data_IF_809568395692
#
_entry.id   IF_809568395692
#
_cell.length_a   1.000
_cell.length_b   1.000
_cell.length_c   1.000
_cell.angle_alpha   90.00
_cell.angle_beta   90.00
_cell.angle_gamma   90.00
#
_symmetry.space_group_name_H-M   'P 1'
#
loop_
_entity.id
_entity.type
_entity.pdbx_description
1 polymer ?
#
# COMPACT_ATOMS: atom_id res chain seq x y z
N UNK A 1 -2.57 -73.33 62.17
CA UNK A 1 -2.15 -72.21 61.11
C UNK A 1 -1.63 -72.74 60.13
N UNK A 2 -2.47 -72.58 58.88
CA UNK A 2 -1.55 -73.04 57.67
C UNK A 2 -1.66 -71.77 56.56
N UNK A 3 -0.99 -71.27 55.92
CA UNK A 3 -0.54 -69.99 54.89
C UNK A 3 -1.40 -70.23 54.10
N UNK A 4 -2.20 -69.33 53.94
CA UNK A 4 -2.87 -69.09 52.41
C UNK A 4 -2.50 -68.75 51.20
N UNK A 5 -2.32 -69.52 50.13
CA UNK A 5 -1.93 -68.86 48.83
C UNK A 5 -1.96 -67.51 48.08
N UNK A 6 -1.15 -66.85 48.13
CA UNK A 6 -0.71 -65.90 46.93
C UNK A 6 -1.58 -66.08 45.81
N UNK A 7 -2.95 -65.27 45.29
CA UNK A 7 -2.85 -65.42 43.85
C UNK A 7 -1.88 -64.61 43.07
N UNK A 8 -1.24 -65.45 41.74
CA UNK A 8 -0.89 -65.28 40.90
C UNK A 8 -1.35 -63.88 39.93
N UNK A 9 -0.38 -62.96 39.74
CA UNK A 9 -0.32 -62.01 38.53
C UNK A 9 -0.52 -62.57 37.43
N UNK A 10 -1.46 -62.77 36.31
CA UNK A 10 -1.13 -63.26 34.83
C UNK A 10 -0.44 -61.88 34.23
N UNK A 11 1.14 -61.83 34.03
CA UNK A 11 1.70 -61.06 33.34
C UNK A 11 1.24 -61.26 31.67
N UNK A 12 0.24 -60.33 30.98
CA UNK A 12 0.07 -60.76 29.46
C UNK A 12 1.72 -59.87 28.63
N UNK A 13 1.91 -61.33 28.77
CA UNK A 13 3.48 -60.88 28.05
C UNK A 13 3.34 -60.87 26.38
N UNK A 14 3.16 -59.14 25.83
CA UNK A 14 2.52 -59.13 24.30
C UNK A 14 4.02 -59.52 23.88
N UNK A 15 4.03 -60.45 22.58
CA UNK A 15 5.14 -60.88 21.56
C UNK A 15 5.59 -59.54 21.63
N UNK A 16 6.77 -59.44 20.70
CA UNK A 16 7.68 -58.76 20.33
C UNK A 16 7.37 -58.34 18.90
N UNK A 17 6.45 -58.94 18.26
CA UNK A 17 6.20 -58.54 16.70
C UNK A 17 5.22 -57.50 17.10
N UNK A 18 4.10 -58.06 18.17
CA UNK A 18 3.09 -57.50 17.84
C UNK A 18 3.08 -55.79 18.57
N UNK A 19 3.92 -55.64 19.27
CA UNK A 19 4.38 -54.43 19.45
C UNK A 19 5.21 -53.40 18.40
N UNK A 20 5.76 -54.07 17.55
CA UNK A 20 6.64 -53.18 16.66
C UNK A 20 5.43 -53.16 15.31
N UNK A 21 4.23 -54.20 15.20
CA UNK A 21 3.33 -53.76 14.11
C UNK A 21 2.29 -52.65 15.23
N UNK A 22 2.01 -52.39 15.78
CA UNK A 22 1.05 -51.40 16.77
C UNK A 22 2.48 -50.04 16.85
N UNK A 23 3.29 -50.10 16.85
CA UNK A 23 4.13 -48.82 16.60
C UNK A 23 4.37 -48.10 15.12
N UNK A 24 4.33 -49.24 14.52
CA UNK A 24 4.35 -48.47 12.84
C UNK A 24 3.15 -48.47 12.66
N UNK A 25 1.84 -49.05 13.11
CA UNK A 25 0.46 -48.47 12.49
C UNK A 25 0.01 -47.19 13.07
N UNK A 26 0.53 -46.99 14.56
CA UNK A 26 0.55 -45.60 15.07
C UNK A 26 1.47 -44.97 14.25
N UNK A 27 2.35 -44.74 13.89
CA UNK A 27 3.48 -43.75 13.29
C UNK A 27 2.79 -43.44 11.84
N UNK A 28 2.45 -44.14 11.15
CA UNK A 28 2.09 -44.15 10.10
C UNK A 28 0.71 -43.66 10.05
N UNK A 29 -0.18 -43.31 10.99
CA UNK A 29 -1.50 -43.07 11.52
C UNK A 29 -1.24 -41.82 12.01
N UNK A 30 -0.29 -41.17 12.60
CA UNK A 30 0.55 -39.99 13.00
C UNK A 30 0.79 -38.92 11.82
N UNK A 31 1.57 -39.83 11.31
CA UNK A 31 2.16 -38.90 10.26
C UNK A 31 0.94 -38.88 8.65
N UNK A 32 0.13 -39.51 8.65
CA UNK A 32 -0.87 -39.43 7.56
C UNK A 32 -1.57 -38.48 8.43
N UNK A 33 -2.32 -38.29 9.80
CA UNK A 33 -2.32 -36.87 10.12
C UNK A 33 -2.23 -35.73 10.39
N UNK A 34 -0.61 -35.55 10.10
CA UNK A 34 0.17 -34.20 10.54
C UNK A 34 0.22 -33.98 8.60
N UNK A 35 0.14 -35.30 7.62
CA UNK A 35 0.06 -34.55 6.92
C UNK A 35 -1.61 -34.20 5.95
N UNK A 36 -2.99 -34.80 6.41
CA UNK A 36 -3.37 -34.05 6.13
C UNK A 36 -3.87 -32.81 7.03
N UNK A 37 -3.76 -32.43 8.02
CA UNK A 37 -3.26 -31.49 8.60
C UNK A 37 -2.54 -29.67 7.81
N UNK A 38 -2.14 -30.00 6.70
CA UNK A 38 -1.66 -29.57 5.92
C UNK A 38 -2.49 -28.51 4.63
N UNK A 39 -3.57 -29.17 4.66
CA UNK A 39 -4.44 -28.60 3.30
C UNK A 39 -4.80 -27.31 3.86
N UNK A 40 -4.43 -26.40 3.81
CA UNK A 40 -4.87 -24.83 4.21
C UNK A 40 -5.84 -24.44 3.55
N UNK A 41 -7.33 -25.11 2.97
CA UNK A 41 -8.05 -24.48 2.12
C UNK A 41 -8.67 -23.93 3.40
N UNK A 42 -9.27 -22.44 3.25
CA UNK A 42 -10.04 -22.17 4.54
C UNK A 42 -11.38 -22.13 4.66
N UNK A 43 -11.53 -22.98 5.71
CA UNK A 43 -12.87 -23.89 5.93
C UNK A 43 -13.62 -22.85 6.46
N UNK A 44 -13.83 -21.78 6.45
CA UNK A 44 -14.61 -20.86 6.89
C UNK A 44 -15.05 -19.77 6.13
N UNK A 45 -16.31 -19.45 6.05
CA UNK A 45 -16.80 -18.18 5.40
C UNK A 45 -16.54 -17.32 6.62
N UNK A 46 -16.44 -15.99 5.50
CA UNK A 46 -15.94 -15.36 6.61
C UNK A 46 -17.12 -14.34 7.28
N UNK A 47 -17.12 -14.14 8.50
CA UNK A 47 -18.59 -13.53 8.98
C UNK A 47 -18.62 -12.32 8.79
N UNK A 48 -19.78 -11.52 9.10
CA UNK A 48 -20.30 -10.42 8.56
C UNK A 48 -18.92 -9.56 9.30
N UNK A 49 -18.95 -7.92 9.28
CA UNK A 49 -18.13 -7.02 10.06
C UNK A 49 -19.12 -6.18 10.84
N UNK A 50 -18.51 -5.63 11.71
CA UNK A 50 -19.24 -4.77 13.14
C UNK A 50 -19.47 -3.78 12.20
N UNK A 51 -19.06 -3.01 11.51
CA UNK A 51 -19.12 -1.94 11.26
C UNK A 51 -18.74 -1.86 9.60
N UNK A 52 -20.10 -1.45 8.86
CA UNK A 52 -19.52 -1.65 7.24
C UNK A 52 -19.71 0.17 6.71
N UNK A 53 -18.67 0.68 5.81
CA UNK A 53 -18.96 1.65 5.13
C UNK A 53 -19.92 1.23 4.07
N UNK A 54 -21.15 2.27 3.80
CA UNK A 54 -21.90 2.20 2.38
C UNK A 54 -21.48 2.20 0.91
N UNK A 55 -19.94 3.13 0.86
CA UNK A 55 -20.15 2.83 -0.12
C UNK A 55 -20.55 3.18 -1.48
N UNK A 56 -22.10 3.61 -0.72
CA UNK A 56 -23.07 4.04 -1.78
C UNK A 56 -23.59 5.38 -2.52
N UNK A 57 -23.21 6.70 -1.25
CA UNK A 57 -23.85 7.80 -1.68
C UNK A 57 -22.46 8.36 -2.33
N UNK A 58 -22.50 9.44 -3.12
CA UNK A 58 -21.85 10.34 -3.88
C UNK A 58 -20.73 11.43 -2.94
N UNK A 59 -20.20 11.23 -3.02
CA UNK A 59 -18.78 11.87 -2.47
C UNK A 59 -18.96 13.28 -2.61
N UNK A 60 -19.15 14.46 -2.59
CA UNK A 60 -19.29 15.77 -2.56
C UNK A 60 -18.16 16.35 -3.28
N UNK A 61 -18.15 17.02 -4.44
CA UNK A 61 -16.56 17.55 -4.49
C UNK A 61 -15.83 18.80 -3.50
N UNK A 62 -14.58 18.25 -3.49
CA UNK A 62 -13.98 19.65 -2.67
C UNK A 62 -14.12 20.99 -3.31
N UNK A 63 -14.38 21.35 -2.32
CA UNK A 63 -14.12 23.19 -2.27
C UNK A 63 -12.91 23.45 -3.19
N UNK A 64 -13.37 24.41 -4.78
CA UNK A 64 -12.28 24.76 -5.12
C UNK A 64 -10.75 25.17 -4.41
N UNK A 65 -11.02 25.65 -3.44
CA UNK A 65 -9.70 26.18 -2.24
C UNK A 65 -8.82 25.04 -1.52
N UNK A 66 -7.94 24.54 -2.19
CA UNK A 66 -6.75 23.55 -2.09
C UNK A 66 -5.88 24.98 -1.56
N UNK A 67 -5.72 24.39 -0.52
CA UNK A 67 -4.71 25.78 0.60
C UNK A 67 -3.43 25.31 0.05
N UNK A 68 -2.87 26.20 0.23
CA UNK A 68 -1.59 26.18 -0.82
C UNK A 68 -0.67 25.25 -0.27
N UNK A 69 -0.12 24.43 -0.99
CA UNK A 69 1.55 23.40 -0.61
C UNK A 69 2.15 23.83 0.59
N UNK A 70 2.55 25.20 0.79
CA UNK A 70 3.12 26.04 1.54
C UNK A 70 2.39 25.77 3.40
N UNK A 71 1.34 26.18 3.20
CA UNK A 71 0.27 25.49 4.21
C UNK A 71 0.52 23.99 4.90
N UNK A 72 0.07 23.77 3.97
CA UNK A 72 -0.05 21.97 3.67
C UNK A 72 1.26 21.27 4.68
N UNK A 73 2.29 21.91 4.15
CA UNK A 73 4.02 21.49 4.58
C UNK A 73 4.20 22.05 5.55
N UNK A 74 3.47 23.00 6.41
CA UNK A 74 3.96 24.21 7.85
C UNK A 74 2.89 23.47 8.54
N UNK A 75 1.34 23.33 8.82
CA UNK A 75 0.54 22.23 9.00
C UNK A 75 0.85 20.98 9.17
N UNK A 76 1.31 20.42 8.35
CA UNK A 76 2.27 18.41 8.67
C UNK A 76 3.54 18.43 9.68
N UNK A 77 3.70 19.78 9.23
CA UNK A 77 5.99 19.74 10.27
C UNK A 77 5.53 20.71 11.67
N UNK A 78 4.90 21.40 11.65
CA UNK A 78 4.07 21.83 12.96
C UNK A 78 3.30 21.29 13.53
N UNK A 79 2.14 21.94 13.40
CA UNK A 79 0.63 21.61 13.96
C UNK A 79 0.26 20.37 14.11
N UNK A 80 0.57 19.58 12.89
CA UNK A 80 0.06 17.69 13.17
C UNK A 80 1.00 17.58 14.84
N UNK A 81 2.56 17.63 14.59
CA UNK A 81 3.37 17.27 15.61
C UNK A 81 3.08 17.57 16.95
N UNK A 82 2.27 18.81 17.03
CA UNK A 82 1.81 19.43 18.54
C UNK A 82 0.62 19.41 18.63
N UNK A 83 -0.60 18.54 18.02
CA UNK A 83 -1.55 18.67 17.96
C UNK A 83 -2.29 17.66 18.95
N UNK A 84 -1.38 16.30 18.57
CA UNK A 84 -1.37 15.03 18.91
C UNK A 84 -1.18 14.78 20.47
N UNK A 85 0.08 15.52 20.75
CA UNK A 85 0.08 15.07 22.36
C UNK A 85 -0.97 16.31 22.93
N UNK A 86 -1.54 17.71 22.51
CA UNK A 86 -2.46 18.59 22.55
C UNK A 86 -3.56 17.96 23.27
N UNK A 87 -4.27 16.10 22.40
CA UNK A 87 -4.98 16.11 22.53
C UNK A 87 -5.18 15.05 23.52
N UNK A 88 -6.09 15.96 24.92
CA UNK A 88 -5.83 14.97 25.82
C UNK A 88 -6.59 13.25 26.11
N UNK A 89 -7.42 13.42 24.96
CA UNK A 89 -8.27 11.75 24.83
C UNK A 89 -7.05 10.74 24.06
N UNK A 90 -6.18 11.58 23.09
CA UNK A 90 -5.13 10.60 22.49
C UNK A 90 -4.50 10.37 23.72
N UNK A 91 -3.56 11.40 24.29
CA UNK A 91 -2.71 11.15 25.52
C UNK A 91 -3.03 10.25 26.35
N UNK A 92 -4.62 10.58 26.73
CA UNK A 92 -4.87 10.16 28.62
C UNK A 92 -5.20 8.15 27.92
N UNK A 93 -5.71 8.29 26.86
CA UNK A 93 -5.24 6.95 26.08
C UNK A 93 -4.25 6.06 26.23
N UNK A 94 -3.18 6.84 25.71
CA UNK A 94 -1.83 6.22 25.44
C UNK A 94 -1.66 6.25 27.04
N UNK A 95 -1.43 7.19 27.75
CA UNK A 95 -0.87 6.89 29.48
C UNK A 95 -1.76 5.97 29.92
N UNK A 96 -3.34 5.56 29.39
CA UNK A 96 -3.93 4.54 30.29
C UNK A 96 -3.42 2.58 29.69
N UNK A 97 -3.40 3.32 28.17
CA UNK A 97 -2.62 1.79 27.54
C UNK A 97 -1.10 1.27 28.34
N UNK A 98 -0.48 2.55 28.70
CA UNK A 98 0.76 2.05 29.57
C UNK A 98 0.96 1.68 30.55
N UNK A 99 -0.29 2.10 31.47
CA UNK A 99 -0.14 2.06 32.81
C UNK A 99 -1.22 0.67 32.73
N UNK A 100 -1.48 -0.20 32.05
CA UNK A 100 -2.72 -1.23 31.72
C UNK A 100 -4.00 -0.66 32.71
N UNK A 101 -4.37 -0.08 32.40
CA UNK A 101 -5.50 0.60 32.71
C UNK A 101 -6.66 0.31 31.95
N UNK A 102 -6.11 0.74 30.27
CA UNK A 102 -6.97 0.89 28.88
C UNK A 102 -6.68 -0.84 28.40
N UNK A 103 -7.67 -1.44 27.84
CA UNK A 103 -7.15 -2.48 26.67
C UNK A 103 -6.92 -1.92 25.50
N UNK A 104 -6.21 -2.16 24.61
CA UNK A 104 -5.85 -1.80 23.15
C UNK A 104 -7.37 -1.87 22.43
N UNK A 105 -7.53 -0.68 21.69
CA UNK A 105 -8.60 -0.81 20.91
C UNK A 105 -8.67 -1.35 19.77
N UNK A 106 -9.81 -2.47 19.66
CA UNK A 106 -10.18 -3.51 18.81
C UNK A 106 -10.41 -2.54 17.56
N UNK A 107 -10.23 -3.11 16.69
CA UNK A 107 -10.53 -2.52 15.40
C UNK A 107 -12.38 -2.29 15.01
N UNK A 108 -12.91 -1.37 14.54
CA UNK A 108 -14.72 -1.91 14.43
C UNK A 108 -15.09 -2.86 13.09
N UNK A 109 -14.20 -2.55 12.08
CA UNK A 109 -14.25 -2.68 10.44
C UNK A 109 -14.10 -3.79 10.76
N UNK A 110 -13.98 -4.52 11.71
CA UNK A 110 -13.79 -6.33 11.07
C UNK A 110 -14.74 -7.22 11.66
N UNK A 111 -14.37 -8.43 10.81
CA UNK A 111 -15.45 -9.62 10.74
C UNK A 111 -14.79 -10.11 12.43
N UNK A 112 -15.46 -11.96 12.41
CA UNK A 112 -15.09 -12.07 14.06
C UNK A 112 -13.30 -12.97 13.68
N UNK A 113 -13.03 -12.95 12.70
CA UNK A 113 -11.68 -13.34 12.09
C UNK A 113 -10.56 -12.06 12.34
N UNK A 114 -11.09 -11.20 12.49
CA UNK A 114 -10.15 -9.81 12.79
C UNK A 114 -9.64 -9.42 11.39
N UNK A 115 -10.62 -9.64 10.33
CA UNK A 115 -10.27 -9.07 9.46
C UNK A 115 -11.02 -8.38 8.57
N UNK A 116 -10.62 -7.35 7.68
CA UNK A 116 -11.23 -6.05 7.26
C UNK A 116 -12.35 -6.66 5.93
N UNK A 117 -12.89 -5.93 5.35
CA UNK A 117 -14.17 -5.65 4.27
C UNK A 117 -12.96 -5.23 3.22
N UNK A 118 -13.32 -5.66 1.45
CA UNK A 118 -13.09 -4.45 0.95
C UNK A 118 -13.96 -3.77 1.05
N UNK A 119 -13.20 -1.74 0.88
CA UNK A 119 -13.83 -1.05 1.20
C UNK A 119 -12.98 -0.08 0.09
N UNK A 120 -13.46 1.20 -0.21
CA UNK A 120 -12.37 2.60 -0.45
C UNK A 120 -11.14 2.58 0.04
N UNK A 121 -11.00 1.49 1.21
CA UNK A 121 -9.34 2.18 1.10
C UNK A 121 -8.78 0.85 1.05
N UNK A 122 -9.25 -0.47 1.04
CA UNK A 122 -8.71 -1.71 1.11
C UNK A 122 -9.63 -2.46 0.09
N UNK A 123 -8.26 -3.79 -0.70
CA UNK A 123 -8.91 -4.96 -1.07
C UNK A 123 -8.53 -5.89 -1.04
N UNK A 124 -9.25 -6.85 -0.67
CA UNK A 124 -8.81 -8.13 -0.24
C UNK A 124 -7.76 -9.18 -1.26
N UNK A 125 -6.20 -9.13 -1.61
CA UNK A 125 -5.56 -9.71 -2.43
C UNK A 125 -4.16 -10.80 -1.80
N UNK A 126 -3.35 -10.45 -2.21
CA UNK A 126 -1.94 -11.89 -2.16
C UNK A 126 -2.84 -13.08 -0.98
N UNK A 127 -3.03 -12.18 0.77
CA UNK A 127 -3.44 -13.01 1.97
C UNK A 127 -4.83 -13.89 1.73
N UNK A 128 -5.25 -13.46 1.00
CA UNK A 128 -6.53 -14.08 0.55
C UNK A 128 -6.67 -14.78 -0.71
N UNK A 129 -6.41 -14.22 -1.71
CA UNK A 129 -6.24 -15.26 -2.55
C UNK A 129 -4.87 -15.00 -3.15
N UNK A 130 -4.12 -16.12 -3.42
CA UNK A 130 -2.47 -15.95 -3.49
C UNK A 130 -2.01 -15.26 -4.95
N UNK A 131 -1.83 -14.48 -4.92
CA UNK A 131 -0.78 -13.95 -6.62
C UNK A 131 0.13 -14.68 -6.73
N UNK A 132 0.35 -15.37 -8.33
CA UNK A 132 1.68 -15.85 -8.50
C UNK A 132 2.87 -14.70 -8.45
N UNK A 133 4.17 -15.60 -8.39
CA UNK A 133 5.26 -14.61 -8.69
C UNK A 133 5.26 -13.59 -9.59
N UNK A 134 4.31 -13.63 -11.20
CA UNK A 134 4.13 -12.95 -12.23
C UNK A 134 2.96 -11.94 -11.79
N UNK A 135 2.21 -12.15 -10.85
CA UNK A 135 1.21 -11.14 -10.41
C UNK A 135 1.60 -9.96 -9.49
N UNK A 136 2.36 -10.57 -8.64
CA UNK A 136 3.35 -9.79 -7.97
C UNK A 136 4.27 -9.15 -8.41
N UNK A 137 4.71 -9.37 -9.48
CA UNK A 137 5.52 -8.64 -10.38
C UNK A 137 5.30 -7.49 -10.86
N UNK A 138 3.99 -7.68 -11.69
CA UNK A 138 3.33 -6.52 -12.23
C UNK A 138 2.48 -5.44 -11.37
N UNK A 139 1.88 -6.16 -9.94
CA UNK A 139 1.16 -5.56 -9.02
C UNK A 139 0.64 -4.58 -9.67
N UNK A 140 0.08 -2.92 -9.16
CA UNK A 140 -0.70 -2.62 -10.55
C UNK A 140 -0.59 -2.09 -11.67
N UNK A 141 0.20 -2.72 -12.11
CA UNK A 141 0.58 -2.17 -13.29
C UNK A 141 0.01 -3.33 -14.19
N UNK A 142 -1.43 -3.78 -14.53
CA UNK A 142 -1.90 -4.54 -15.47
C UNK A 142 -1.64 -4.04 -16.87
N UNK A 143 -1.97 -5.01 -17.53
CA UNK A 143 -2.39 -4.60 -19.25
C UNK A 143 -4.10 -4.39 -19.31
N UNK A 144 -4.06 -3.00 -19.90
CA UNK A 144 -5.50 -2.88 -20.58
C UNK A 144 -5.76 -4.17 -21.00
N UNK A 145 -7.06 -4.13 -21.28
CA UNK A 145 -8.00 -4.97 -21.92
C UNK A 145 -7.41 -5.03 -23.07
N UNK A 146 -6.43 -4.21 -23.85
CA UNK A 146 -6.17 -4.67 -25.41
C UNK A 146 -4.80 -5.26 -25.59
N UNK A 147 -4.49 -5.56 -24.06
CA UNK A 147 -2.80 -5.84 -23.96
C UNK A 147 -1.82 -4.81 -24.06
N UNK A 148 -1.98 -3.75 -23.76
CA UNK A 148 -1.02 -2.76 -24.22
C UNK A 148 0.02 -2.65 -22.78
N UNK A 149 0.90 -2.83 -22.81
CA UNK A 149 2.23 -2.82 -21.45
C UNK A 149 1.94 -1.16 -20.81
N UNK A 150 1.86 -1.58 -19.63
CA UNK A 150 2.07 -0.26 -18.61
C UNK A 150 3.20 1.04 -18.86
N UNK A 151 2.69 1.91 -18.30
CA UNK A 151 3.68 2.98 -18.49
C UNK A 151 3.04 3.67 -19.94
N UNK A 152 4.21 5.02 -20.15
CA UNK A 152 3.82 5.46 -21.67
C UNK A 152 4.23 4.92 -22.76
N UNK A 153 3.17 4.91 -23.62
CA UNK A 153 3.76 5.30 -24.97
C UNK A 153 4.66 5.95 -25.77
N UNK A 154 5.77 5.17 -25.93
CA UNK A 154 7.39 5.84 -26.39
C UNK A 154 7.02 5.78 -27.81
N UNK A 155 6.21 5.48 -28.43
CA UNK A 155 6.38 5.29 -29.98
C UNK A 155 6.16 6.77 -30.92
N UNK A 156 5.55 8.05 -29.85
CA UNK A 156 5.03 9.53 -30.34
C UNK A 156 5.75 10.46 -29.32
N UNK A 157 5.35 11.54 -29.49
CA UNK A 157 5.66 12.95 -28.68
C UNK A 157 4.35 12.74 -27.88
N UNK A 158 5.67 13.61 -26.37
CA UNK A 158 4.87 13.32 -25.33
C UNK A 158 4.61 14.95 -24.74
N UNK A 159 3.71 15.34 -24.76
CA UNK A 159 3.24 16.72 -24.47
C UNK A 159 3.51 17.33 -23.13
N UNK A 160 4.65 18.19 -22.52
CA UNK A 160 4.71 18.51 -21.21
C UNK A 160 3.30 19.15 -20.89
N UNK A 161 2.66 19.28 -20.25
CA UNK A 161 1.73 20.12 -19.37
C UNK A 161 1.58 21.02 -18.13
N UNK A 162 2.65 20.16 -17.34
CA UNK A 162 3.58 21.33 -16.03
C UNK A 162 4.74 20.67 -15.91
N UNK A 163 5.25 21.83 -15.23
CA UNK A 163 6.34 21.75 -14.24
C UNK A 163 5.94 20.81 -12.63
N UNK A 164 6.65 20.09 -12.57
CA UNK A 164 6.67 19.16 -11.12
C UNK A 164 6.54 20.14 -9.74
N UNK A 165 6.13 20.52 -9.48
CA UNK A 165 6.28 21.47 -7.79
C UNK A 165 6.08 21.02 -6.92
N UNK A 166 5.20 19.45 -7.05
CA UNK A 166 5.25 19.21 -5.30
C UNK A 166 6.21 18.11 -5.23
N UNK A 167 6.70 18.13 -3.75
CA UNK A 167 7.86 16.57 -3.64
C UNK A 167 9.10 16.58 -3.77
N UNK A 168 9.71 16.10 -2.83
CA UNK A 168 11.15 16.03 -3.27
C UNK A 168 12.10 15.85 -4.65
N UNK A 169 11.37 14.81 -5.54
CA UNK A 169 12.24 14.77 -7.25
C UNK A 169 11.51 15.80 -8.15
N UNK A 170 12.55 15.99 -8.52
CA UNK A 170 12.23 16.94 -10.34
C UNK A 170 11.46 16.07 -10.72
N UNK A 171 10.81 16.66 -11.26
CA UNK A 171 10.21 16.12 -12.75
C UNK A 171 9.07 17.18 -13.91
N UNK A 172 8.41 16.89 -14.25
CA UNK A 172 7.03 17.14 -15.23
C UNK A 172 5.81 16.07 -15.42
N UNK A 173 4.70 17.27 -15.89
CA UNK A 173 3.77 16.24 -15.96
C UNK A 173 3.55 16.14 -17.30
N UNK A 174 3.19 15.21 -18.14
CA UNK A 174 3.35 14.76 -19.54
C UNK A 174 1.72 14.05 -19.75
N UNK A 175 1.26 14.21 -21.18
CA UNK A 175 0.29 13.31 -21.72
C UNK A 175 0.99 12.27 -22.75
N UNK A 176 1.02 11.23 -22.79
CA UNK A 176 1.40 10.87 -23.89
C UNK A 176 0.69 10.19 -25.18
N UNK A 177 0.88 9.58 -26.50
CA UNK A 177 0.22 9.51 -27.56
C UNK A 177 -1.30 8.93 -27.24
N UNK A 178 -1.86 8.62 -26.19
CA UNK A 178 -2.80 7.72 -26.06
C UNK A 178 -3.85 8.80 -25.37
N UNK A 179 -3.57 10.19 -24.65
CA UNK A 179 -3.95 10.85 -24.05
C UNK A 179 -4.16 10.60 -22.53
N UNK A 180 -2.56 9.74 -22.17
CA UNK A 180 -2.97 8.93 -20.92
C UNK A 180 -1.71 10.23 -20.05
N UNK A 181 -2.37 10.91 -18.89
CA UNK A 181 -1.36 11.67 -18.31
C UNK A 181 -0.54 10.86 -16.83
N UNK A 182 0.94 11.44 -17.24
CA UNK A 182 1.98 10.95 -16.41
C UNK A 182 2.95 11.98 -15.22
N UNK A 183 3.07 11.26 -14.64
CA UNK A 183 4.27 12.34 -13.86
C UNK A 183 5.28 11.75 -13.92
N UNK A 184 6.47 12.89 -14.18
CA UNK A 184 7.35 12.01 -14.62
C UNK A 184 8.84 12.64 -13.74
N UNK A 185 8.85 11.25 -12.76
CA UNK A 185 9.88 11.70 -11.49
C UNK A 185 11.25 11.36 -12.00
N UNK A 186 12.50 12.20 -11.76
CA UNK A 186 13.54 12.02 -11.76
C UNK A 186 14.52 11.41 -10.77
N UNK A 187 15.31 10.73 -10.95
CA UNK A 187 16.02 10.36 -9.82
C UNK A 187 17.17 11.37 -9.78
N UNK A 188 17.85 11.30 -8.45
CA UNK A 188 18.80 12.28 -8.20
C UNK A 188 19.90 11.99 -8.88
N UNK A 189 20.74 13.19 -9.52
CA UNK A 189 21.97 12.71 -10.35
C UNK A 189 23.10 11.77 -9.44
N UNK A 190 23.47 11.83 -8.42
CA UNK A 190 24.23 11.49 -7.63
C UNK A 190 24.00 10.24 -7.57
N UNK A 191 22.34 9.57 -7.32
CA UNK A 191 21.57 8.68 -6.94
C UNK A 191 20.69 7.73 -7.89
N UNK A 192 21.33 7.69 -9.39
CA UNK A 192 20.57 6.96 -10.07
C UNK A 192 19.79 5.67 -10.04
N UNK A 193 18.88 5.32 -10.40
CA UNK A 193 17.83 4.48 -9.67
C UNK A 193 17.27 4.26 -8.03
N UNK A 194 17.93 5.21 -7.52
CA UNK A 194 17.52 5.00 -5.94
C UNK A 194 16.00 4.88 -5.86
N UNK A 195 15.67 6.12 -6.26
CA UNK A 195 13.94 6.77 -5.81
C UNK A 195 12.78 6.18 -6.85
N UNK A 196 13.33 6.04 -7.68
CA UNK A 196 12.37 4.91 -9.11
C UNK A 196 12.15 3.92 -8.91
N UNK A 197 13.13 3.20 -8.14
CA UNK A 197 13.29 1.63 -7.95
C UNK A 197 12.59 1.49 -6.55
N UNK A 198 13.06 2.21 -5.24
CA UNK A 198 12.09 2.22 -4.41
C UNK A 198 10.53 2.50 -4.39
N UNK A 199 10.16 3.45 -5.14
CA UNK A 199 8.61 3.64 -5.81
C UNK A 199 7.89 2.67 -6.10
N UNK A 200 8.59 1.58 -7.39
CA UNK A 200 7.89 0.93 -7.84
C UNK A 200 8.21 -0.77 -7.17
N UNK A 201 9.01 -0.99 -6.23
CA UNK A 201 9.32 -1.44 -5.45
C UNK A 201 7.88 -1.75 -4.17
N UNK A 202 8.19 -0.30 -3.63
CA UNK A 202 6.97 0.15 -2.64
C UNK A 202 5.32 0.09 -3.16
N UNK A 203 4.96 0.43 -3.96
CA UNK A 203 3.84 0.12 -5.25
C UNK A 203 3.22 -1.02 -5.17
N UNK A 204 4.22 -2.65 -5.26
CA UNK A 204 4.12 -3.87 -5.75
C UNK A 204 3.58 -4.47 -4.71
N UNK A 205 4.39 -4.21 -3.54
CA UNK A 205 4.02 -4.38 -1.92
C UNK A 205 2.71 -4.11 -1.59
N UNK A 206 2.87 -2.97 -1.54
CA UNK A 206 1.53 -2.28 -0.92
C UNK A 206 0.09 -2.65 -1.97
N UNK A 207 0.24 -3.20 -2.95
CA UNK A 207 -0.82 -2.95 -3.79
C UNK A 207 -0.98 -5.06 -3.43
N UNK A 208 -0.01 -5.54 -3.51
CA UNK A 208 -0.33 -7.13 -3.02
C UNK A 208 -0.75 -7.27 -1.70
N UNK A 209 -0.28 -6.26 -0.71
CA UNK A 209 -1.04 -5.96 0.42
C UNK A 209 -2.40 -5.40 0.75
N UNK A 210 -2.85 -5.34 -0.59
CA UNK A 210 -3.92 -4.57 -0.83
C UNK A 210 -4.77 -3.63 -0.85
N UNK A 211 -3.86 -1.81 -0.48
CA UNK A 211 -4.11 -0.90 -0.86
C UNK A 211 -3.84 -0.36 -2.37
N UNK A 212 -4.78 0.45 -2.63
CA UNK A 212 -4.60 1.67 -3.67
C UNK A 212 -2.99 2.57 -4.16
N UNK A 213 -2.58 2.14 -5.30
CA UNK A 213 -1.50 2.74 -5.59
C UNK A 213 -1.66 3.28 -6.94
N UNK A 214 -1.04 4.13 -7.17
CA UNK A 214 -0.35 4.52 -8.11
C UNK A 214 0.08 3.09 -9.79
N UNK A 215 0.02 3.01 -10.66
CA UNK A 215 1.03 2.36 -11.70
C UNK A 215 2.22 3.14 -11.82
N UNK A 216 3.39 2.88 -11.43
CA UNK A 216 4.67 3.16 -11.41
C UNK A 216 5.09 2.27 -11.88
N UNK A 217 6.06 3.25 -13.32
CA UNK A 217 6.80 2.27 -14.17
C UNK A 217 7.74 3.02 -14.63
N UNK A 218 9.19 2.45 -14.41
CA UNK A 218 10.27 3.32 -15.22
C UNK A 218 10.50 2.82 -16.54
N UNK A 219 10.95 4.00 -16.52
CA UNK A 219 10.48 4.19 -18.84
C UNK A 219 11.92 5.24 -18.94
N UNK A 220 12.16 5.36 -20.01
CA UNK A 220 13.10 6.04 -21.27
C UNK A 220 12.70 6.73 -22.30
N UNK A 221 12.82 7.83 -22.18
CA UNK A 221 12.57 8.95 -23.09
C UNK A 221 13.69 9.46 -23.37
N UNK A 222 13.23 10.29 -24.68
CA UNK A 222 14.75 10.82 -25.45
C UNK A 222 13.99 12.39 -25.34
N UNK A 223 15.20 13.67 -24.73
CA UNK A 223 14.71 14.83 -24.60
C UNK A 223 13.77 15.58 -25.91
N UNK A 224 14.40 15.24 -27.32
CA UNK A 224 13.56 15.62 -28.64
C UNK A 224 12.28 14.88 -28.81
N UNK A 225 11.70 13.98 -28.17
CA UNK A 225 10.61 13.27 -27.81
C UNK A 225 9.79 14.45 -27.14
N UNK A 226 10.47 15.20 -26.41
CA UNK A 226 8.90 16.31 -25.49
C UNK A 226 9.06 17.44 -26.57
N UNK A 227 7.12 18.46 -26.55
CA UNK A 227 7.23 18.61 -26.81
C UNK A 227 6.52 19.65 -25.65
N UNK A 228 6.05 21.18 -24.98
CA UNK A 228 5.52 21.78 -24.21
C UNK A 228 4.67 22.49 -25.03
N UNK A 229 3.19 22.05 -24.15
CA UNK A 229 2.47 23.18 -24.49
C UNK A 229 2.23 23.96 -23.99
N UNK A 230 1.13 24.99 -25.14
CA UNK A 230 0.96 26.47 -25.02
C UNK A 230 0.66 26.65 -23.26
N UNK A 231 -0.04 26.43 -22.85
CA UNK A 231 -0.53 26.37 -22.07
C UNK A 231 -0.11 25.76 -20.70
N UNK A 232 1.29 25.39 -20.69
CA UNK A 232 2.26 24.15 -19.92
C UNK A 232 2.18 25.90 -18.60
N UNK A 233 2.13 25.32 -17.37
CA UNK A 233 2.64 26.05 -16.15
C UNK A 233 3.61 25.22 -15.10
N UNK A 234 3.95 25.80 -13.97
CA UNK A 234 4.45 25.57 -13.07
C UNK A 234 4.04 26.47 -11.71
N UNK A 235 3.55 25.52 -10.82
CA UNK A 235 3.19 26.18 -9.35
C UNK A 235 4.20 26.50 -8.74
N UNK A 236 4.11 28.32 -8.06
CA UNK A 236 5.70 28.50 -7.26
C UNK A 236 5.33 29.07 -6.50
N UNK A 237 6.13 29.30 -5.32
CA UNK A 237 5.62 30.53 -3.88
C UNK A 237 4.75 31.56 -4.53
N UNK A 238 5.48 31.98 -5.65
CA UNK A 238 5.09 33.29 -5.99
C UNK A 238 3.45 33.37 -7.29
N UNK A 239 2.77 31.59 -7.22
CA UNK A 239 1.42 31.43 -7.74
C UNK A 239 1.90 30.93 -9.04
N UNK A 240 1.57 30.61 -10.21
CA UNK A 240 1.67 29.69 -11.13
C UNK A 240 2.38 30.81 -12.15
N UNK A 241 3.29 30.10 -12.77
CA UNK A 241 3.97 30.72 -13.65
C UNK A 241 4.12 29.86 -14.89
N UNK A 242 4.27 30.16 -15.95
CA UNK A 242 4.29 29.88 -17.36
C UNK A 242 5.85 28.64 -17.24
N UNK A 243 6.11 27.44 -17.64
CA UNK A 243 6.85 26.64 -18.52
C UNK A 243 7.43 26.54 -18.99
N UNK A 244 8.46 27.27 -19.55
CA UNK A 244 8.79 27.02 -21.18
C UNK A 244 10.05 25.95 -21.09
N UNK A 245 10.58 25.63 -22.47
CA UNK A 245 11.65 24.98 -22.76
C UNK A 245 12.85 25.24 -21.86
N UNK A 246 13.28 26.29 -21.79
CA UNK A 246 14.49 26.95 -20.88
C UNK A 246 14.56 26.25 -19.67
N UNK A 247 13.14 26.13 -18.82
CA UNK A 247 12.92 25.54 -17.91
C UNK A 247 12.75 24.16 -17.91
N UNK A 248 12.31 23.15 -19.14
CA UNK A 248 12.47 21.76 -18.74
C UNK A 248 13.95 21.57 -19.73
N UNK A 249 14.62 22.18 -20.06
CA UNK A 249 16.51 21.92 -20.28
C UNK A 249 16.93 22.22 -18.81
N UNK A 250 16.69 23.40 -18.30
CA UNK A 250 17.79 23.26 -17.06
C UNK A 250 17.09 22.48 -16.13
N UNK A 251 16.15 21.52 -16.22
CA UNK A 251 15.16 20.45 -15.51
C UNK A 251 16.52 19.11 -15.80
N UNK A 252 16.47 19.17 -16.72
CA UNK A 252 17.31 17.94 -17.75
C UNK A 252 18.53 17.84 -17.94
N UNK A 253 19.22 18.95 -17.87
CA UNK A 253 20.94 19.18 -17.88
C UNK A 253 21.81 18.62 -17.09
N UNK A 254 20.85 18.42 -15.81
CA UNK A 254 22.15 17.51 -14.92
C UNK A 254 21.92 16.02 -15.04
N UNK A 255 20.84 15.33 -15.69
CA UNK A 255 20.68 14.18 -15.86
C UNK A 255 21.61 13.50 -17.38
N UNK A 256 22.44 12.30 -16.44
CA UNK A 256 23.13 11.74 -17.35
C UNK A 256 22.47 11.04 -18.90
N UNK A 257 22.81 10.78 -20.08
CA UNK A 257 21.55 10.41 -21.26
C UNK A 257 22.48 8.76 -21.09
N UNK A 258 21.66 8.03 -21.53
CA UNK A 258 21.72 6.07 -22.07
C UNK A 258 22.84 6.57 -23.21
N UNK A 259 23.63 5.20 -23.58
CA UNK A 259 24.23 5.28 -24.91
C UNK A 259 23.31 5.29 -26.15
N UNK A 260 21.88 5.40 -26.08
CA UNK A 260 20.74 5.62 -26.65
C UNK A 260 20.66 6.88 -26.46
N UNK A 261 20.82 8.16 -26.08
CA UNK A 261 20.53 9.21 -25.64
C UNK A 261 19.40 9.80 -24.92
N UNK A 262 19.04 8.27 -24.44
CA UNK A 262 17.59 8.43 -23.59
C UNK A 262 17.84 8.96 -22.14
N UNK A 263 17.12 9.51 -21.42
CA UNK A 263 16.79 9.94 -19.74
C UNK A 263 16.13 8.95 -19.14
N UNK A 264 16.67 8.30 -18.04
CA UNK A 264 15.80 7.31 -17.34
C UNK A 264 14.84 7.78 -16.37
N UNK A 265 13.47 7.78 -16.51
CA UNK A 265 12.88 8.52 -15.54
C UNK A 265 11.68 7.45 -14.83
N UNK A 266 11.00 7.39 -13.54
CA UNK A 266 9.62 6.69 -13.28
C UNK A 266 8.49 7.51 -14.24
N UNK A 267 7.39 6.91 -14.43
CA UNK A 267 6.59 7.32 -14.81
C UNK A 267 5.01 6.96 -13.83
N UNK A 268 4.62 7.74 -13.01
CA UNK A 268 3.62 7.71 -12.31
C UNK A 268 2.13 8.31 -13.37
N UNK A 269 1.38 6.96 -13.62
CA UNK A 269 -0.18 7.38 -14.15
C UNK A 269 -0.56 7.94 -13.76
N UNK A 270 -1.68 9.19 -13.80
CA UNK A 270 -1.89 9.93 -13.13
C UNK A 270 -3.57 8.69 -12.89
N UNK A 271 -4.32 8.96 -11.53
CA UNK A 271 -5.47 8.54 -11.17
C UNK A 271 -6.34 9.34 -11.40
N UNK A 272 -7.54 8.77 -12.24
CA UNK A 272 -8.98 9.06 -12.64
C UNK A 272 -9.23 9.84 -11.01
N UNK A 273 -9.85 10.93 -10.77
CA UNK A 273 -10.88 11.76 -10.25
C UNK A 273 -10.10 13.09 -9.39
N UNK A 274 -10.44 13.48 -8.58
CA UNK A 274 -10.20 15.00 -7.77
C UNK A 274 -9.50 14.62 -6.44
N UNK A 275 -8.32 15.21 -6.44
CA UNK A 275 -7.96 15.31 -4.95
C UNK A 275 -9.16 15.55 -3.84
N UNK A 276 -8.77 14.80 -3.02
CA UNK A 276 -9.94 15.19 -1.77
C UNK A 276 -9.61 16.54 -0.41
N UNK A 277 -8.33 16.27 -0.52
CA UNK A 277 -7.34 16.69 0.19
C UNK A 277 -6.57 15.76 1.23
N UNK A 278 -5.76 16.42 2.26
CA UNK A 278 -5.01 15.19 3.17
C UNK A 278 -5.92 14.49 3.63
N UNK A 279 -5.11 13.20 4.01
CA UNK A 279 -5.83 12.56 4.77
C UNK A 279 -5.23 12.62 6.35
N UNK A 280 -6.33 12.37 6.73
CA UNK A 280 -6.17 11.86 8.60
C UNK A 280 -6.25 10.48 8.63
N UNK A 281 -5.44 10.10 9.75
CA UNK A 281 -5.27 8.98 10.21
C UNK A 281 -6.45 9.02 11.66
N UNK A 282 -6.57 10.05 12.06
CA UNK A 282 -7.89 10.14 13.07
C UNK A 282 -9.35 10.83 12.91
N UNK A 283 -9.83 10.13 13.25
CA UNK A 283 -11.58 10.66 13.12
C UNK A 283 -11.80 10.08 11.88
N UNK A 284 -13.09 10.70 11.46
CA UNK A 284 -13.53 10.52 10.19
C UNK A 284 -13.56 11.93 9.10
N UNK A 285 -13.26 11.70 7.49
CA UNK A 285 -13.63 12.05 6.87
C UNK A 285 -15.11 13.34 6.87
N UNK A 286 -15.66 14.26 7.24
CA UNK A 286 -16.65 14.82 7.58
C UNK A 286 -17.08 15.24 5.92
N UNK A 287 -16.68 15.26 5.37
CA UNK A 287 -17.51 15.92 3.92
C UNK A 287 -17.45 14.07 2.87
N UNK A 288 -17.12 13.06 3.94
CA UNK A 288 -17.48 11.76 3.14
C UNK A 288 -18.65 11.40 3.83
N UNK A 289 -19.67 11.02 3.48
CA UNK A 289 -20.56 10.51 4.13
C UNK A 289 -20.86 8.83 4.38
N UNK A 290 -20.05 8.23 3.47
CA UNK A 290 -19.31 7.03 3.14
C UNK A 290 -18.56 6.67 4.64
N UNK A 291 -17.79 7.56 5.08
CA UNK A 291 -16.67 7.16 6.18
C UNK A 291 -17.33 7.52 7.45
N UNK A 292 -17.38 6.23 7.57
CA UNK A 292 -18.28 6.17 9.21
C UNK A 292 -17.34 5.52 10.46
N UNK A 293 -16.54 4.75 10.08
CA UNK A 293 -15.31 4.34 11.03
C UNK A 293 -14.62 4.56 10.66
N UNK A 294 -14.15 5.55 12.13
CA UNK A 294 -13.05 5.84 12.21
C UNK A 294 -11.97 5.74 12.14
N UNK A 295 -10.80 6.08 11.10
CA UNK A 295 -9.72 5.73 11.14
C UNK A 295 -8.87 5.08 11.70
N UNK A 296 -8.59 5.38 12.80
CA UNK A 296 -7.77 4.79 13.55
C UNK A 296 -8.10 3.49 14.47
N UNK A 297 -9.18 3.49 13.98
CA UNK A 297 -9.98 1.93 14.32
C UNK A 297 -10.77 0.70 13.27
N UNK A 298 -10.02 1.26 11.84
CA UNK A 298 -9.63 1.10 10.74
C UNK A 298 -8.45 -0.44 10.68
N UNK A 299 -9.06 -1.41 10.53
CA UNK A 299 -7.77 -2.59 10.58
C UNK A 299 -6.65 -2.60 9.36
N UNK A 300 -7.32 -1.87 8.06
CA UNK A 300 -6.57 -2.29 7.10
C UNK A 300 -5.69 -0.85 7.13
N UNK A 301 -6.22 0.68 7.57
CA UNK A 301 -5.33 1.21 8.19
C UNK A 301 -4.22 1.57 9.36
N UNK A 302 -4.30 0.78 10.60
CA UNK A 302 -3.19 0.65 11.14
C UNK A 302 -2.33 -0.48 10.81
N UNK A 303 -2.55 -1.46 9.67
CA UNK A 303 -1.86 -2.26 8.75
C UNK A 303 -1.14 -1.56 7.89
N UNK A 304 -1.73 -0.40 6.96
CA UNK A 304 -0.67 0.70 6.15
C UNK A 304 0.15 1.34 7.37
N UNK A 305 -0.03 1.87 8.38
CA UNK A 305 0.72 2.60 8.92
C UNK A 305 2.08 1.54 9.15
N UNK A 306 2.18 0.25 9.86
CA UNK A 306 3.37 -0.92 9.96
C UNK A 306 4.05 -0.83 8.36
N UNK A 307 3.52 -1.32 7.58
CA UNK A 307 3.60 -1.72 5.78
C UNK A 307 4.89 -0.14 5.61
N UNK A 308 3.89 0.60 5.81
CA UNK A 308 4.66 1.91 5.77
C UNK A 308 6.11 2.65 6.22
N UNK A 309 5.82 2.03 7.84
CA UNK A 309 6.75 1.88 8.67
C UNK A 309 8.16 1.25 8.44
N UNK A 310 7.61 0.07 7.96
CA UNK A 310 8.69 -1.21 7.23
C UNK A 310 9.24 -0.67 5.80
N UNK A 311 8.66 -0.02 4.99
CA UNK A 311 9.12 0.47 3.61
C UNK A 311 10.13 1.70 4.18
N UNK A 312 9.85 2.50 4.88
CA UNK A 312 10.35 3.79 5.36
C UNK A 312 9.74 4.79 4.52
N UNK A 313 8.26 4.50 4.11
CA UNK A 313 7.82 5.47 3.63
C UNK A 313 6.90 6.67 4.93
N UNK A 314 7.95 7.71 4.87
CA UNK A 314 7.38 9.05 5.25
C UNK A 314 6.71 10.10 4.79
N UNK A 315 5.38 9.48 3.62
CA UNK A 315 5.01 10.27 3.35
C UNK A 315 3.44 10.24 3.66
N UNK A 316 3.40 9.06 4.50
CA UNK A 316 2.13 8.11 4.81
C UNK A 316 2.51 8.20 6.47
N UNK A 317 2.49 9.92 6.80
CA UNK A 317 2.65 10.31 8.20
C UNK A 317 1.53 10.02 8.73
N UNK A 318 1.15 9.08 10.50
CA UNK A 318 0.02 9.02 11.02
C UNK A 318 0.78 10.15 12.68
#
# INVERSE_FOLDING_TARGET
MTPRPVPARCFFRLSPTMTYRFTYIFSVLLTAALVAGCGSTRPYTLGPVKTEDPDQQPIPEPPETVESMYWDRIHLSVFEQVEKPANLNWTGRKVGQALGLAGADEADNVNVMDEPPNSSWYTRRHYYDEMSPRELAIGPNKRDTTGVAAGPDTSGTWTVVSGKSEGASRGFVMEDPRGDTYVMKLDGPKYPELMSSAEVISTKILHAAGYYVPQNTVTFFSPDQLQIAESASIETARGEQPFEREDLQALLDPYERTAQGTIRALASKFVDGKPLGPFDFYGTDPDNPNDRVRHEQRRELRGLSVISAWLHDTDRRA
#
